data_IF_541001104272
#
_entry.id   IF_541001104272
#
_cell.length_a   1.000
_cell.length_b   1.000
_cell.length_c   1.000
_cell.angle_alpha   90.00
_cell.angle_beta   90.00
_cell.angle_gamma   90.00
#
_symmetry.space_group_name_H-M   'P 1'
#
loop_
_entity.id
_entity.type
_entity.pdbx_description
1 polymer ?
#
# COMPACT_ATOMS: atom_id res chain seq x y z
N UNK A 1 62.70 2.16 8.17
CA UNK A 1 61.36 1.76 7.71
C UNK A 1 60.36 0.77 8.28
N UNK A 2 59.53 0.83 9.08
CA UNK A 2 58.92 -0.55 9.51
C UNK A 2 57.36 -0.48 8.92
N UNK A 3 57.04 -0.95 7.87
CA UNK A 3 55.53 -0.64 7.35
C UNK A 3 54.73 -1.28 8.27
N UNK A 4 53.67 -0.96 9.84
CA UNK A 4 52.58 -1.40 10.29
C UNK A 4 52.09 -1.64 9.71
N UNK A 5 51.24 -3.03 9.43
CA UNK A 5 50.36 -4.28 8.56
C UNK A 5 49.04 -3.17 9.46
N UNK A 6 48.10 -2.74 8.56
CA UNK A 6 46.81 -2.29 8.88
C UNK A 6 46.07 -3.74 9.18
N UNK A 7 45.31 -3.96 10.50
CA UNK A 7 44.84 -4.71 11.20
C UNK A 7 43.50 -5.46 9.67
N UNK A 8 43.64 -6.37 9.20
CA UNK A 8 42.58 -7.18 8.18
C UNK A 8 41.30 -7.01 9.11
N UNK A 9 40.36 -6.56 8.93
CA UNK A 9 38.51 -6.81 8.98
C UNK A 9 38.39 -8.17 9.30
N UNK A 10 37.77 -9.04 9.89
CA UNK A 10 37.06 -9.71 9.80
C UNK A 10 36.19 -10.10 8.35
N UNK A 11 36.59 -11.15 7.88
CA UNK A 11 35.79 -11.19 6.55
C UNK A 11 34.14 -11.59 6.93
N UNK A 12 33.60 -10.70 6.88
CA UNK A 12 31.65 -10.90 7.38
C UNK A 12 31.29 -12.38 6.27
N UNK A 13 31.09 -13.33 7.55
CA UNK A 13 30.28 -14.78 6.92
C UNK A 13 28.66 -14.24 6.52
N UNK A 14 28.87 -14.13 5.58
CA UNK A 14 27.53 -14.12 4.46
C UNK A 14 26.61 -15.39 4.94
N UNK A 15 25.95 -15.97 5.87
CA UNK A 15 24.77 -16.89 6.10
C UNK A 15 24.15 -16.55 5.09
N UNK A 16 23.68 -17.65 3.60
CA UNK A 16 22.65 -17.98 2.87
C UNK A 16 21.35 -17.88 3.44
N UNK A 17 20.62 -16.89 2.88
CA UNK A 17 19.43 -16.62 3.76
C UNK A 17 18.45 -18.02 3.08
N UNK A 18 17.92 -18.43 4.09
CA UNK A 18 16.95 -20.04 4.28
C UNK A 18 15.99 -19.98 3.26
N UNK A 19 15.61 -20.85 2.62
CA UNK A 19 15.32 -21.31 1.75
C UNK A 19 13.32 -20.64 2.67
N UNK A 20 12.45 -20.71 1.81
CA UNK A 20 11.19 -20.30 2.08
C UNK A 20 10.09 -21.58 1.71
N UNK A 21 9.59 -22.26 2.50
CA UNK A 21 8.62 -23.34 2.44
C UNK A 21 7.48 -22.73 1.62
N UNK A 22 6.95 -24.06 0.98
CA UNK A 22 6.21 -23.68 0.47
C UNK A 22 4.36 -22.95 0.55
N UNK A 23 4.75 -23.42 1.91
CA UNK A 23 3.08 -22.57 2.27
C UNK A 23 3.31 -21.27 2.77
N UNK A 24 4.47 -20.83 3.03
CA UNK A 24 4.97 -19.24 3.22
C UNK A 24 4.86 -18.72 1.75
N UNK A 25 5.39 -19.00 0.69
CA UNK A 25 5.27 -18.44 -0.73
C UNK A 25 3.62 -18.44 -1.10
N UNK A 26 2.74 -19.34 -0.93
CA UNK A 26 1.45 -19.38 -1.08
C UNK A 26 0.69 -18.51 -0.61
N UNK A 27 0.97 -18.09 1.06
CA UNK A 27 0.82 -17.17 1.40
C UNK A 27 0.84 -15.76 0.99
N UNK A 28 2.18 -15.53 0.51
CA UNK A 28 3.01 -14.28 -0.01
C UNK A 28 1.99 -14.55 -1.39
N UNK A 29 2.31 -15.31 -2.22
CA UNK A 29 1.47 -15.34 -3.62
C UNK A 29 -0.27 -14.65 -3.30
N UNK A 30 -0.92 -15.12 -2.32
CA UNK A 30 -1.97 -15.21 -2.01
C UNK A 30 -2.83 -13.61 -1.56
N UNK A 31 -1.96 -12.88 -1.00
CA UNK A 31 -1.79 -11.60 -0.14
C UNK A 31 -1.80 -10.78 -2.20
N UNK A 32 -1.07 -11.07 -2.93
CA UNK A 32 -0.99 -10.20 -3.99
C UNK A 32 -1.93 -10.47 -4.99
N UNK A 33 -2.32 -12.11 -4.80
CA UNK A 33 -3.94 -11.98 -5.89
C UNK A 33 -4.86 -11.21 -4.85
N UNK A 34 -4.82 -11.07 -3.78
CA UNK A 34 -5.70 -10.18 -3.39
C UNK A 34 -5.78 -8.34 -3.14
N UNK A 35 -4.97 -8.10 -3.49
CA UNK A 35 -4.34 -6.83 -3.62
C UNK A 35 -4.83 -6.27 -5.21
N UNK A 36 -4.64 -7.70 -5.78
CA UNK A 36 -4.75 -7.39 -7.89
C UNK A 36 -6.32 -7.12 -7.94
N UNK A 37 -7.21 -8.45 -7.10
CA UNK A 37 -8.32 -8.72 -7.27
C UNK A 37 -8.80 -7.30 -6.64
N UNK A 38 -8.32 -6.30 -5.51
CA UNK A 38 -9.24 -5.35 -4.76
C UNK A 38 -8.68 -4.30 -6.30
N UNK A 39 -7.73 -3.79 -6.77
CA UNK A 39 -7.00 -2.63 -7.10
C UNK A 39 -7.63 -2.43 -8.74
N UNK A 40 -7.49 -3.77 -9.69
CA UNK A 40 -8.35 -2.94 -10.96
C UNK A 40 -9.85 -2.92 -11.12
N UNK A 41 -10.49 -3.57 -9.57
CA UNK A 41 -11.89 -3.33 -10.23
C UNK A 41 -12.44 -1.69 -9.65
N UNK A 42 -11.83 -1.13 -8.35
CA UNK A 42 -11.04 0.26 -8.34
C UNK A 42 -11.57 1.34 -9.76
N UNK A 43 -10.22 1.41 -10.05
CA UNK A 43 -9.94 1.85 -11.24
C UNK A 43 -10.27 2.43 -12.25
N UNK A 44 -10.84 0.78 -12.70
CA UNK A 44 -11.40 0.71 -14.01
C UNK A 44 -13.35 0.91 -13.96
N UNK A 45 -14.34 0.20 -12.91
CA UNK A 45 -15.12 0.62 -12.89
C UNK A 45 -15.78 1.31 -11.54
N UNK A 46 -15.15 1.41 -10.17
CA UNK A 46 -15.85 1.85 -8.89
C UNK A 46 -16.09 3.37 -9.29
N UNK A 47 -14.35 3.73 -9.43
CA UNK A 47 -14.38 5.12 -9.32
C UNK A 47 -14.84 6.13 -10.54
N UNK A 48 -14.89 4.99 -11.24
CA UNK A 48 -15.53 6.14 -13.37
C UNK A 48 -16.94 5.98 -12.79
N UNK A 49 -17.70 4.92 -12.23
CA UNK A 49 -19.15 4.57 -12.32
C UNK A 49 -19.39 5.43 -11.00
N UNK A 50 -18.83 5.55 -9.89
CA UNK A 50 -19.59 6.47 -9.03
C UNK A 50 -19.45 7.93 -9.28
N UNK A 51 -18.17 8.11 -10.24
CA UNK A 51 -17.64 9.89 -10.81
C UNK A 51 -19.86 9.92 -11.61
N UNK A 52 -19.65 8.91 -12.27
CA UNK A 52 -21.04 9.17 -13.46
C UNK A 52 -22.25 9.26 -12.64
N UNK A 53 -22.37 9.13 -11.92
CA UNK A 53 -23.59 8.51 -10.87
C UNK A 53 -23.89 9.94 -10.00
N UNK A 54 -22.95 10.58 -9.93
CA UNK A 54 -22.70 11.96 -9.14
C UNK A 54 -22.57 13.15 -9.69
N UNK A 55 -21.97 13.14 -11.31
CA UNK A 55 -21.87 14.39 -11.77
C UNK A 55 -22.23 14.46 -12.71
N UNK A 56 -22.94 12.79 -13.39
CA UNK A 56 -23.13 12.73 -14.71
C UNK A 56 -22.02 12.68 -15.71
N UNK A 57 -21.67 11.69 -16.88
CA UNK A 57 -21.10 11.65 -18.13
C UNK A 57 -20.12 12.73 -18.31
N UNK A 58 -20.83 13.68 -18.66
CA UNK A 58 -19.99 15.29 -19.09
C UNK A 58 -18.85 15.54 -18.59
N UNK A 59 -18.89 15.58 -17.17
CA UNK A 59 -18.33 15.90 -15.89
C UNK A 59 -17.46 14.42 -14.63
N UNK A 60 -17.53 13.38 -15.41
CA UNK A 60 -16.62 12.51 -14.33
C UNK A 60 -15.65 12.02 -14.93
N UNK A 61 -14.94 12.57 -15.51
CA UNK A 61 -13.37 12.63 -16.00
C UNK A 61 -12.57 13.40 -15.63
N UNK A 62 -13.51 14.82 -15.53
CA UNK A 62 -11.86 15.62 -14.61
C UNK A 62 -12.29 15.36 -12.67
N UNK A 63 -13.42 14.97 -12.57
CA UNK A 63 -13.90 14.18 -10.86
C UNK A 63 -13.05 12.86 -10.91
N UNK A 64 -12.88 12.20 -11.21
CA UNK A 64 -11.71 10.81 -11.31
C UNK A 64 -10.54 11.33 -11.55
N UNK A 65 -10.01 12.34 -12.22
CA UNK A 65 -8.50 12.97 -12.71
C UNK A 65 -8.43 14.11 -11.31
N UNK A 66 -8.78 14.29 -10.80
CA UNK A 66 -9.34 14.73 -9.33
C UNK A 66 -8.66 13.91 -8.24
N UNK A 67 -9.70 12.82 -8.23
CA UNK A 67 -9.28 12.00 -7.03
C UNK A 67 -8.35 10.94 -7.50
N UNK A 68 -8.08 10.96 -8.53
CA UNK A 68 -6.35 10.29 -8.58
C UNK A 68 -5.52 10.76 -8.73
N UNK A 69 -5.06 12.33 -8.90
CA UNK A 69 -4.05 12.87 -8.45
C UNK A 69 -3.83 13.28 -7.59
N UNK A 70 -5.17 13.60 -6.49
CA UNK A 70 -4.72 13.32 -4.94
C UNK A 70 -4.34 12.14 -4.52
N UNK A 71 -5.23 10.85 -4.73
CA UNK A 71 -4.92 9.83 -4.64
C UNK A 71 -3.47 9.56 -4.93
N UNK A 72 -2.90 10.04 -5.49
CA UNK A 72 -1.20 9.66 -6.01
C UNK A 72 -0.16 10.75 -5.33
N UNK A 73 -0.72 11.64 -5.12
CA UNK A 73 -0.09 12.37 -3.77
C UNK A 73 -0.23 11.72 -2.16
N UNK A 74 -1.05 10.89 -2.01
CA UNK A 74 -1.28 10.09 -0.94
C UNK A 74 -0.12 8.65 -1.11
N UNK A 75 -0.52 8.66 -2.30
CA UNK A 75 0.08 6.76 -2.75
C UNK A 75 1.54 7.33 -2.67
N UNK A 76 2.28 8.35 -2.67
CA UNK A 76 3.55 8.75 -2.44
C UNK A 76 4.24 8.71 -0.96
N UNK A 77 3.34 9.10 -0.15
CA UNK A 77 3.66 10.01 0.85
C UNK A 77 3.05 8.85 1.93
N UNK A 78 2.29 8.08 1.89
CA UNK A 78 2.16 6.94 2.56
C UNK A 78 3.38 5.87 2.87
N UNK A 79 3.32 5.75 1.83
CA UNK A 79 4.64 4.13 1.62
C UNK A 79 5.94 4.58 2.93
N UNK A 80 6.55 6.09 2.58
CA UNK A 80 7.65 6.69 3.16
C UNK A 80 7.31 6.60 4.61
N UNK A 81 6.19 7.59 5.45
CA UNK A 81 5.78 7.11 6.32
C UNK A 81 5.58 6.08 6.84
N UNK A 82 4.95 4.73 6.46
CA UNK A 82 4.56 3.34 6.83
C UNK A 82 6.19 2.66 6.88
N UNK A 83 6.81 2.96 6.02
CA UNK A 83 8.00 2.64 6.24
C UNK A 83 8.71 2.89 7.30
N UNK A 84 9.34 4.28 7.62
CA UNK A 84 9.81 4.55 8.84
C UNK A 84 9.17 4.39 10.16
N UNK A 85 7.47 4.42 10.12
CA UNK A 85 7.27 4.22 11.37
C UNK A 85 7.50 2.64 11.58
N UNK A 86 6.78 1.83 10.50
CA UNK A 86 7.30 0.00 10.18
C UNK A 86 8.54 -0.12 11.14
N UNK A 87 9.60 0.79 10.69
CA UNK A 87 10.78 -0.17 11.64
C UNK A 87 11.09 0.34 12.64
N UNK A 88 10.56 1.46 13.29
CA UNK A 88 10.22 1.73 14.85
C UNK A 88 9.27 0.80 15.63
N UNK A 89 8.67 -0.27 15.12
CA UNK A 89 7.53 -1.09 15.65
C UNK A 89 7.87 -2.08 15.92
N UNK A 90 8.01 -2.67 17.45
CA UNK A 90 8.65 -4.03 17.97
C UNK A 90 7.18 -4.36 18.48
N UNK A 91 6.57 -5.64 17.64
CA UNK A 91 5.87 -6.35 18.05
C UNK A 91 5.84 -8.18 18.00
N UNK A 92 5.32 -9.00 18.80
CA UNK A 92 5.27 -10.01 19.03
C UNK A 92 5.25 -10.75 17.51
N UNK A 93 4.84 -10.06 16.61
CA UNK A 93 4.77 -10.88 15.18
C UNK A 93 5.46 -10.09 14.01
N UNK A 94 6.47 -9.55 14.67
CA UNK A 94 7.32 -8.80 14.03
C UNK A 94 7.60 -7.51 13.37
N UNK A 95 8.25 -6.86 12.76
CA UNK A 95 7.86 -5.82 12.43
C UNK A 95 7.12 -5.59 11.26
N UNK A 96 7.41 -5.92 10.22
CA UNK A 96 5.90 -5.41 9.08
C UNK A 96 4.86 -6.28 9.16
N UNK A 97 4.31 -7.63 10.01
CA UNK A 97 3.28 -7.85 9.74
C UNK A 97 1.79 -6.80 10.27
N UNK A 98 2.17 -6.38 11.50
CA UNK A 98 1.10 -5.86 12.10
C UNK A 98 0.75 -4.16 10.68
N UNK A 99 1.81 -3.51 10.50
CA UNK A 99 1.54 -2.68 9.50
C UNK A 99 0.76 -3.32 8.00
N UNK A 100 0.84 -4.17 7.94
CA UNK A 100 0.15 -5.14 6.50
C UNK A 100 -1.46 -5.52 7.07
N UNK A 101 -1.46 -5.49 8.37
CA UNK A 101 -3.21 -6.40 8.72
C UNK A 101 -3.68 -5.15 9.47
N UNK A 102 -2.91 -3.83 9.86
CA UNK A 102 -3.55 -2.32 9.71
C UNK A 102 -4.06 -1.80 8.48
N UNK A 103 -3.11 -1.55 7.42
CA UNK A 103 -3.36 -0.85 6.04
C UNK A 103 -4.18 -1.87 5.72
N UNK A 104 -4.52 -3.23 5.63
CA UNK A 104 -5.50 -3.65 4.84
C UNK A 104 -7.08 -3.56 5.75
N UNK A 105 -7.11 -3.90 7.50
CA UNK A 105 -8.03 -3.31 7.82
C UNK A 105 -8.20 -2.00 7.27
N UNK A 106 -7.63 -0.98 7.31
CA UNK A 106 -7.89 0.53 6.55
C UNK A 106 -8.55 0.96 5.73
N UNK A 107 -7.80 -0.38 4.64
CA UNK A 107 -8.59 0.07 3.19
C UNK A 107 -9.65 -1.00 3.20
N UNK A 108 -9.78 -1.90 3.58
CA UNK A 108 -11.22 -2.64 3.62
C UNK A 108 -12.28 -1.41 4.21
N UNK A 109 -11.88 -1.06 5.41
CA UNK A 109 -13.07 0.45 5.61
C UNK A 109 -13.20 1.21 4.94
N UNK A 110 -11.98 1.62 4.13
CA UNK A 110 -12.49 2.95 2.95
C UNK A 110 -13.32 2.24 2.09
N UNK A 111 -13.03 0.65 1.82
CA UNK A 111 -14.19 0.40 0.77
C UNK A 111 -15.39 0.16 0.91
N UNK A 112 -15.86 0.35 2.59
CA UNK A 112 -17.19 0.17 2.81
C UNK A 112 -17.57 1.56 2.95
N UNK A 113 -17.05 2.52 2.99
CA UNK A 113 -16.92 3.97 3.62
C UNK A 113 -18.01 4.52 1.81
N UNK A 114 -17.18 4.01 0.57
CA UNK A 114 -17.20 4.58 -0.71
C UNK A 114 -18.59 4.18 -0.99
N UNK A 115 -19.43 3.41 -0.17
CA UNK A 115 -20.52 3.29 -0.87
C UNK A 115 -22.06 4.39 -0.20
N UNK A 116 -21.11 5.26 0.57
CA UNK A 116 -21.63 6.39 1.35
C UNK A 116 -21.24 7.73 0.74
N UNK A 117 -20.14 7.46 -0.48
CA UNK A 117 -19.93 8.69 -1.27
C UNK A 117 -21.11 9.16 -2.26
N UNK A 118 -22.18 9.86 -1.49
CA UNK A 118 -22.96 10.55 -2.03
C UNK A 118 -22.59 12.18 -2.52
N UNK A 119 -21.68 12.72 -2.06
CA UNK A 119 -20.82 13.83 -2.96
C UNK A 119 -19.84 13.71 -3.48
N UNK A 120 -19.44 14.66 -4.63
CA UNK A 120 -17.84 14.65 -5.55
C UNK A 120 -17.02 14.16 -3.95
N UNK A 121 -16.82 15.34 -3.29
CA UNK A 121 -15.55 15.95 -1.93
C UNK A 121 -15.49 14.39 -1.62
N UNK A 122 -16.93 13.44 -1.07
CA UNK A 122 -16.84 11.87 -0.42
C UNK A 122 -16.07 11.17 -0.99
N UNK A 123 -16.73 11.15 -2.42
CA UNK A 123 -15.84 10.00 -3.30
C UNK A 123 -14.58 9.87 -3.67
N UNK A 124 -13.79 11.51 -3.66
CA UNK A 124 -12.11 11.90 -3.59
C UNK A 124 -11.43 11.18 -2.49
N UNK A 125 -12.38 11.86 -1.10
CA UNK A 125 -11.74 11.39 0.25
C UNK A 125 -11.50 10.18 0.65
N UNK A 126 -12.70 9.34 0.20
CA UNK A 126 -12.65 7.88 0.09
C UNK A 126 -11.60 7.19 -0.94
N UNK A 127 -11.91 7.74 -2.23
CA UNK A 127 -10.71 7.41 -3.36
C UNK A 127 -9.71 7.72 -2.98
N UNK A 128 -9.13 8.48 -1.93
CA UNK A 128 -7.71 8.67 -1.41
C UNK A 128 -7.22 7.92 -0.39
N UNK A 129 -8.31 7.61 0.68
CA UNK A 129 -8.15 6.64 1.39
C UNK A 129 -8.15 5.50 1.27
N UNK A 130 -7.93 4.84 -0.30
CA UNK A 130 -7.91 3.56 -0.88
C UNK A 130 -6.68 2.96 -1.10
N UNK A 131 -5.99 4.38 -1.28
CA UNK A 131 -4.85 4.06 -1.54
C UNK A 131 -3.46 4.26 -0.82
N UNK A 132 -3.93 3.91 0.60
CA UNK A 132 -2.95 3.82 1.80
C UNK A 132 -2.66 2.49 1.68
#
# INVERSE_FOLDING_TARGET
MTATALPTAPARVVTPPARLGLGRLLSINAFWFGNGAHWQPILVALIPEGAKLLVGANASDALVGRATAAGGVFALLVPLIAGWLSDRTRTRWGRRRPWMVAGTAFNVLALALIAFAWTPAALIIFAVALQA
#
